data_IF_228451247734
#
_entry.id   IF_228451247734
#
_cell.length_a   1.000
_cell.length_b   1.000
_cell.length_c   1.000
_cell.angle_alpha   90.00
_cell.angle_beta   90.00
_cell.angle_gamma   90.00
#
_symmetry.space_group_name_H-M   'P 1'
#
loop_
_entity.id
_entity.type
_entity.pdbx_description
1 polymer ?
#
# COMPACT_ATOMS: atom_id res chain seq x y z
N UNK A 1 -11.07 8.13 23.54
CA UNK A 1 -11.85 7.33 22.35
C UNK A 1 -10.30 7.33 21.43
N UNK A 2 -10.11 6.43 21.05
CA UNK A 2 -8.83 5.85 20.28
C UNK A 2 -9.45 5.23 19.46
N UNK A 3 -10.09 6.10 17.73
CA UNK A 3 -10.63 4.97 17.16
C UNK A 3 -10.19 5.89 15.68
N UNK A 4 -9.11 6.01 15.30
CA UNK A 4 -8.19 6.15 14.21
C UNK A 4 -7.28 5.77 13.37
N UNK A 5 -6.99 4.02 13.32
CA UNK A 5 -6.50 2.93 12.77
C UNK A 5 -7.01 1.80 12.37
N UNK A 6 -7.93 1.49 12.43
CA UNK A 6 -8.21 0.72 11.49
C UNK A 6 -8.94 0.71 9.99
N UNK A 7 -9.52 2.23 9.96
CA UNK A 7 -9.81 2.26 8.35
C UNK A 7 -8.61 2.33 7.47
N UNK A 8 -7.52 2.97 7.75
CA UNK A 8 -6.71 2.70 6.91
C UNK A 8 -5.73 1.49 6.52
N UNK A 9 -5.27 0.79 7.64
CA UNK A 9 -5.25 -0.59 7.14
C UNK A 9 -6.24 -1.27 6.68
N UNK A 10 -6.71 -1.15 6.92
CA UNK A 10 -8.70 -1.87 5.79
C UNK A 10 -8.80 -1.18 4.57
N UNK A 11 -8.25 -0.48 4.29
CA UNK A 11 -8.06 0.53 2.78
C UNK A 11 -7.01 -0.59 2.53
N UNK A 12 -5.96 -0.58 2.63
CA UNK A 12 -4.27 -1.11 2.04
C UNK A 12 -5.03 -2.55 1.81
N UNK A 13 -5.26 -3.66 3.16
CA UNK A 13 -5.19 -4.99 2.98
C UNK A 13 -6.74 -5.30 1.90
N UNK A 14 -8.00 -4.47 1.90
CA UNK A 14 -8.87 -4.47 0.94
C UNK A 14 -8.42 -4.31 -0.50
N UNK A 15 -7.55 -3.56 -0.69
CA UNK A 15 -7.32 -2.89 -2.13
C UNK A 15 -6.47 -4.51 -2.53
N UNK A 16 -5.59 -4.87 -1.81
CA UNK A 16 -4.59 -6.36 -1.78
C UNK A 16 -5.78 -7.46 -2.30
N UNK A 17 -6.76 -7.32 -1.18
CA UNK A 17 -7.39 -8.88 -1.73
C UNK A 17 -8.35 -8.32 -3.18
N UNK A 18 -9.01 -7.33 -2.98
CA UNK A 18 -9.79 -7.22 -4.31
C UNK A 18 -8.75 -7.04 -5.62
N UNK A 19 -7.63 -7.29 -5.13
CA UNK A 19 -6.57 -7.10 -6.69
C UNK A 19 -6.51 -9.08 -7.21
N UNK A 20 -6.44 -9.60 -5.59
CA UNK A 20 -6.40 -10.96 -6.17
C UNK A 20 -8.00 -12.01 -6.52
N UNK A 21 -9.02 -11.19 -6.31
CA UNK A 21 -10.05 -11.47 -6.88
C UNK A 21 -9.63 -11.05 -7.95
N UNK A 22 -10.09 -9.72 -8.35
CA UNK A 22 -9.87 -9.58 -9.80
C UNK A 22 -9.00 -10.23 -10.86
N UNK A 23 -7.60 -10.75 -10.30
CA UNK A 23 -6.45 -11.81 -11.06
C UNK A 23 -7.58 -13.04 -11.17
N UNK A 24 -8.19 -13.78 -9.96
CA UNK A 24 -8.78 -14.99 -10.27
C UNK A 24 -9.82 -14.65 -10.99
N UNK A 25 -10.78 -13.58 -10.72
CA UNK A 25 -11.57 -13.64 -12.23
C UNK A 25 -10.96 -13.58 -13.76
N UNK A 26 -9.94 -12.63 -13.99
CA UNK A 26 -9.04 -12.60 -15.32
C UNK A 26 -8.93 -14.00 -15.94
N UNK A 27 -8.44 -15.20 -14.57
CA UNK A 27 -8.09 -16.41 -15.07
C UNK A 27 -8.99 -17.47 -15.68
N UNK A 28 -10.20 -16.95 -14.99
CA UNK A 28 -11.34 -17.54 -15.05
C UNK A 28 -11.48 -17.59 -17.15
N UNK A 29 -11.60 -18.94 -17.25
CA UNK A 29 -11.95 -19.74 -19.00
C UNK A 29 -13.55 -19.15 -19.44
N UNK A 30 -14.28 -18.53 -18.82
CA UNK A 30 -15.48 -17.81 -18.76
C UNK A 30 -15.80 -16.69 -19.10
N UNK A 31 -14.70 -15.87 -19.08
CA UNK A 31 -14.76 -14.46 -18.92
C UNK A 31 -14.97 -13.80 -20.44
N UNK A 32 -16.09 -13.13 -20.90
CA UNK A 32 -16.00 -11.99 -22.16
C UNK A 32 -14.73 -10.95 -21.88
N UNK A 33 -14.64 -10.41 -22.96
CA UNK A 33 -13.88 -9.51 -23.35
C UNK A 33 -14.50 -8.11 -22.50
N UNK A 34 -15.75 -7.52 -22.53
CA UNK A 34 -15.76 -6.24 -22.05
C UNK A 34 -15.46 -6.96 -20.27
N UNK A 35 -15.82 -7.37 -19.86
CA UNK A 35 -15.29 -7.50 -18.26
C UNK A 35 -14.17 -7.84 -18.04
N UNK A 36 -13.49 -9.04 -19.26
CA UNK A 36 -11.77 -9.07 -18.73
C UNK A 36 -11.41 -7.39 -18.85
N UNK A 37 -11.82 -6.49 -19.88
CA UNK A 37 -11.16 -4.84 -19.86
C UNK A 37 -11.71 -4.20 -18.42
N UNK A 38 -12.78 -4.37 -18.29
CA UNK A 38 -12.87 -3.97 -16.77
C UNK A 38 -12.29 -4.25 -15.69
N UNK A 39 -12.33 -5.48 -15.63
CA UNK A 39 -11.19 -5.52 -14.67
C UNK A 39 -9.97 -5.93 -14.68
N UNK A 40 -9.15 -5.30 -16.08
CA UNK A 40 -7.71 -5.40 -16.38
C UNK A 40 -7.66 -3.67 -15.95
N UNK A 41 -8.71 -2.63 -15.72
CA UNK A 41 -8.28 -1.39 -15.34
C UNK A 41 -8.80 -1.25 -13.92
N UNK A 42 -9.13 -2.31 -13.54
CA UNK A 42 -10.25 -2.49 -11.95
C UNK A 42 -8.36 -2.62 -11.48
N UNK A 43 -7.49 -3.66 -11.90
CA UNK A 43 -6.47 -4.28 -11.54
C UNK A 43 -5.65 -3.25 -11.75
N UNK A 44 -5.14 -2.29 -12.64
CA UNK A 44 -4.32 -1.38 -12.99
C UNK A 44 -4.15 -0.26 -11.76
N UNK A 45 -5.56 0.06 -11.09
CA UNK A 45 -5.90 0.77 -10.38
C UNK A 45 -5.64 0.60 -8.55
N UNK A 46 -6.01 -0.76 -8.03
CA UNK A 46 -6.16 -1.44 -7.22
C UNK A 46 -4.12 -1.45 -7.09
N UNK A 47 -3.07 -1.81 -8.08
CA UNK A 47 -2.17 -1.88 -7.76
C UNK A 47 -1.46 -0.70 -7.64
N UNK A 48 -1.51 0.48 -8.33
CA UNK A 48 -1.43 2.12 -8.44
C UNK A 48 -1.65 2.28 -6.38
N UNK A 49 -2.61 1.76 -5.84
CA UNK A 49 -3.44 2.44 -4.92
C UNK A 49 -2.21 1.73 -3.88
N UNK A 50 -1.97 0.53 -3.80
CA UNK A 50 -1.13 -0.34 -3.32
C UNK A 50 0.33 0.18 -2.97
N UNK A 51 1.17 0.58 -4.45
CA UNK A 51 2.38 1.05 -4.61
C UNK A 51 2.40 2.55 -3.80
N UNK A 52 1.38 3.43 -4.06
CA UNK A 52 1.50 4.52 -3.58
C UNK A 52 1.77 4.43 -1.83
N UNK A 53 0.57 3.47 -1.24
CA UNK A 53 0.31 3.15 0.21
C UNK A 53 2.32 2.63 0.36
N UNK A 54 2.60 1.68 0.20
CA UNK A 54 3.91 1.20 -0.02
C UNK A 54 5.22 2.39 0.24
N UNK A 55 5.15 3.06 -0.63
CA UNK A 55 5.72 4.22 -0.78
C UNK A 55 5.64 5.45 0.35
N UNK A 56 4.56 5.56 0.47
CA UNK A 56 4.22 6.34 2.07
C UNK A 56 4.95 5.95 2.89
N UNK A 57 4.24 4.55 3.29
CA UNK A 57 5.19 3.75 4.45
C UNK A 57 6.88 3.74 3.94
N UNK A 58 7.28 3.68 3.51
CA UNK A 58 8.64 3.34 2.73
C UNK A 58 9.28 5.10 2.90
N UNK A 59 8.85 5.95 2.99
CA UNK A 59 8.92 7.81 3.24
C UNK A 59 8.81 7.52 4.92
N UNK A 60 7.91 7.27 5.14
CA UNK A 60 7.39 7.33 6.74
C UNK A 60 8.78 6.82 7.35
N UNK A 61 9.49 5.73 7.33
CA UNK A 61 10.19 4.82 7.77
C UNK A 61 11.29 5.88 7.46
N UNK A 62 11.92 5.94 6.47
CA UNK A 62 13.27 6.63 6.18
C UNK A 62 13.06 8.07 7.17
N UNK A 63 12.29 8.59 7.01
CA UNK A 63 12.05 10.31 7.97
C UNK A 63 12.45 9.82 9.21
N UNK A 64 11.41 8.76 10.04
CA UNK A 64 11.92 8.05 11.44
C UNK A 64 13.28 7.61 11.81
N UNK A 65 14.23 7.01 10.47
CA UNK A 65 15.45 6.39 10.32
C UNK A 65 16.79 7.76 10.57
N UNK A 66 16.19 8.65 10.06
CA UNK A 66 17.04 9.85 10.02
C UNK A 66 16.90 10.71 11.07
N UNK A 67 15.52 11.19 11.40
CA UNK A 67 15.40 11.68 13.11
C UNK A 67 15.81 10.48 14.20
N UNK A 68 16.15 9.54 14.37
CA UNK A 68 16.61 8.33 15.43
C UNK A 68 18.12 8.69 15.07
N UNK A 69 18.54 8.87 13.94
CA UNK A 69 19.55 8.81 13.57
C UNK A 69 20.61 10.35 14.32
N UNK A 70 19.99 11.47 13.74
CA UNK A 70 19.61 12.98 14.20
C UNK A 70 19.93 13.38 15.93
N UNK A 71 18.88 12.40 16.43
CA UNK A 71 19.23 11.99 18.08
C UNK A 71 20.29 11.50 18.73
N UNK A 72 20.70 10.98 17.77
CA UNK A 72 22.20 9.98 18.45
C UNK A 72 23.37 10.79 17.84
N UNK A 73 23.38 11.44 16.71
CA UNK A 73 23.80 12.73 16.70
C UNK A 73 23.97 13.88 17.51
N UNK A 74 23.15 14.31 17.94
CA UNK A 74 23.37 15.41 18.98
C UNK A 74 23.16 14.64 20.50
N UNK A 75 23.57 13.34 20.81
CA UNK A 75 23.76 12.87 21.61
C UNK A 75 25.13 12.50 22.63
N UNK A 76 25.76 12.43 21.15
CA UNK A 76 27.35 12.42 21.56
C UNK A 76 27.98 13.93 21.50
N UNK A 77 28.08 14.69 23.05
CA UNK A 77 28.69 15.67 23.29
C UNK A 77 30.63 15.61 22.27
N UNK A 78 31.04 16.20 20.90
CA UNK A 78 32.51 15.87 20.68
C UNK A 78 33.13 16.41 22.45
N UNK A 79 33.96 15.33 22.41
CA UNK A 79 35.22 15.20 23.35
C UNK A 79 36.68 16.47 22.31
#
# INVERSE_FOLDING_TARGET
MSVKKKDEEIQFENAVKRLEEVVAELESTDIDLERALKLYEEGIKLSRICNIKLSDAERKIEILKTAGSLQQKLRKPEK
#
